data_IF_257146099007
#
_entry.id   IF_257146099007
#
_cell.length_a   1.000
_cell.length_b   1.000
_cell.length_c   1.000
_cell.angle_alpha   90.00
_cell.angle_beta   90.00
_cell.angle_gamma   90.00
#
_symmetry.space_group_name_H-M   'P 1'
#
loop_
_entity.id
_entity.type
_entity.pdbx_description
1 polymer ?
#
# COMPACT_ATOMS: atom_id res chain seq x y z
N UNK A 1 -22.59 -6.35 -33.65
CA UNK A 1 -21.75 -7.01 -32.56
C UNK A 1 -21.91 -7.16 -31.25
N UNK A 2 -23.05 -8.39 -30.81
CA UNK A 2 -24.09 -8.59 -29.46
C UNK A 2 -22.59 -9.29 -28.57
N UNK A 3 -22.21 -8.05 -27.53
CA UNK A 3 -21.62 -8.35 -25.73
C UNK A 3 -22.17 -9.93 -25.58
N UNK A 4 -21.75 -10.71 -24.96
CA UNK A 4 -21.29 -11.43 -24.52
C UNK A 4 -22.39 -11.20 -23.00
N UNK A 5 -23.78 -11.45 -22.84
CA UNK A 5 -24.28 -11.21 -21.97
C UNK A 5 -24.12 -12.19 -20.49
N UNK A 6 -23.79 -13.40 -20.98
CA UNK A 6 -23.56 -14.65 -19.92
C UNK A 6 -22.09 -14.51 -19.18
N UNK A 7 -21.22 -13.75 -19.44
CA UNK A 7 -19.90 -13.70 -18.41
C UNK A 7 -20.42 -12.35 -17.22
N UNK A 8 -21.08 -11.33 -17.78
CA UNK A 8 -21.67 -10.86 -16.56
C UNK A 8 -22.27 -10.69 -15.72
N UNK A 9 -23.31 -11.93 -15.37
CA UNK A 9 -24.19 -12.30 -14.76
C UNK A 9 -23.16 -13.30 -13.51
N UNK A 10 -22.47 -14.53 -14.37
CA UNK A 10 -21.64 -14.97 -13.47
C UNK A 10 -20.23 -14.34 -12.31
N UNK A 11 -19.96 -13.31 -13.04
CA UNK A 11 -19.27 -12.35 -12.32
C UNK A 11 -20.29 -11.82 -11.04
N UNK A 12 -21.12 -11.04 -11.39
CA UNK A 12 -21.99 -10.13 -9.98
C UNK A 12 -22.24 -11.32 -9.41
N UNK A 13 -23.21 -12.53 -9.94
CA UNK A 13 -23.18 -13.81 -8.66
C UNK A 13 -21.85 -14.33 -7.75
N UNK A 14 -20.96 -13.82 -8.54
CA UNK A 14 -19.39 -14.43 -7.84
C UNK A 14 -19.33 -13.06 -6.69
N UNK A 15 -19.79 -12.18 -6.84
CA UNK A 15 -19.46 -11.29 -5.91
C UNK A 15 -20.62 -11.01 -4.41
N UNK A 16 -21.67 -11.20 -5.12
CA UNK A 16 -22.95 -11.24 -4.24
C UNK A 16 -23.02 -12.25 -3.26
N UNK A 17 -22.23 -12.08 -2.23
CA UNK A 17 -21.92 -13.06 -1.06
C UNK A 17 -20.71 -13.32 -0.27
N UNK A 18 -19.74 -12.92 -0.96
CA UNK A 18 -18.45 -12.89 0.47
C UNK A 18 -18.27 -11.54 0.82
N UNK A 19 -18.46 -11.65 2.21
CA UNK A 19 -17.94 -9.94 2.91
C UNK A 19 -17.02 -9.78 2.63
N UNK A 20 -16.30 -8.60 2.66
CA UNK A 20 -15.88 -7.99 2.54
C UNK A 20 -14.38 -8.24 3.53
N UNK A 21 -13.38 -9.18 3.82
CA UNK A 21 -12.68 -9.09 4.89
C UNK A 21 -11.75 -8.26 4.07
N UNK A 22 -11.41 -7.19 5.35
CA UNK A 22 -9.95 -6.43 5.13
C UNK A 22 -8.59 -7.21 5.05
N UNK A 23 -8.04 -6.90 4.04
CA UNK A 23 -6.73 -7.87 3.77
C UNK A 23 -5.62 -7.70 5.29
N UNK A 24 -5.65 -6.44 6.23
CA UNK A 24 -4.91 -6.74 7.61
C UNK A 24 -6.23 -6.61 8.32
N UNK A 25 -6.23 -6.85 9.49
CA UNK A 25 -6.92 -6.69 10.62
C UNK A 25 -6.57 -5.61 11.13
N UNK A 26 -7.63 -4.63 11.62
CA UNK A 26 -7.27 -3.22 12.42
C UNK A 26 -6.37 -3.37 13.83
N UNK A 27 -5.99 -4.28 14.17
CA UNK A 27 -5.27 -4.21 15.09
C UNK A 27 -3.79 -4.57 14.32
N UNK A 28 -3.36 -4.88 13.24
CA UNK A 28 -2.47 -5.07 12.89
C UNK A 28 -2.22 -3.62 11.94
N UNK A 29 -2.73 -2.72 11.90
CA UNK A 29 -2.60 -1.30 11.04
C UNK A 29 -1.76 -0.53 11.57
N UNK A 30 -1.23 -0.44 13.21
CA UNK A 30 -0.37 0.28 14.23
C UNK A 30 0.67 -0.30 14.26
N UNK A 31 1.20 -1.10 13.59
CA UNK A 31 2.50 -2.39 13.75
C UNK A 31 2.89 -2.32 12.38
N UNK A 32 1.40 -2.16 11.47
CA UNK A 32 2.37 -1.92 9.76
C UNK A 32 2.60 -0.81 9.73
N UNK A 33 2.07 0.23 10.16
CA UNK A 33 2.49 2.01 9.52
C UNK A 33 3.76 2.23 10.33
N UNK A 34 3.98 1.48 11.81
CA UNK A 34 5.52 1.49 12.35
C UNK A 34 6.80 1.08 11.55
N UNK A 35 6.42 -0.08 10.59
CA UNK A 35 7.13 -0.59 10.29
C UNK A 35 7.48 -0.11 9.07
N UNK A 36 6.36 0.59 7.88
CA UNK A 36 6.78 1.45 6.96
C UNK A 36 7.45 2.88 7.46
N UNK A 37 6.89 3.30 7.90
CA UNK A 37 7.38 4.70 8.33
C UNK A 37 9.20 4.35 8.54
N UNK A 38 9.48 3.65 9.45
CA UNK A 38 10.65 3.03 9.85
C UNK A 38 11.82 2.90 8.58
N UNK A 39 11.35 1.90 7.81
CA UNK A 39 11.66 1.19 6.29
C UNK A 39 11.93 2.76 6.08
N UNK A 40 11.10 3.36 5.56
CA UNK A 40 11.11 4.77 4.50
C UNK A 40 12.28 5.59 5.15
N UNK A 41 12.04 6.06 6.54
CA UNK A 41 13.03 6.51 7.16
C UNK A 41 14.85 6.31 7.01
N UNK A 42 15.02 5.14 6.91
CA UNK A 42 16.01 4.13 6.62
C UNK A 42 16.37 4.72 5.48
N UNK A 43 15.43 4.67 4.45
CA UNK A 43 15.61 4.43 2.69
C UNK A 43 15.95 6.02 2.66
N UNK A 44 15.20 6.70 2.79
CA UNK A 44 15.79 8.36 3.15
C UNK A 44 16.95 8.68 3.28
N UNK A 45 17.19 8.19 4.59
CA UNK A 45 18.35 8.48 4.82
C UNK A 45 19.42 8.17 4.12
N UNK A 46 19.36 6.85 3.39
CA UNK A 46 20.68 6.29 2.14
C UNK A 46 20.58 7.24 1.21
N UNK A 47 19.28 7.42 0.90
CA UNK A 47 18.82 8.32 -0.05
C UNK A 47 20.03 9.97 0.18
N UNK A 48 19.87 10.08 1.03
CA UNK A 48 20.46 11.63 1.45
C UNK A 48 22.17 11.92 1.32
N UNK A 49 22.78 10.22 1.77
CA UNK A 49 24.02 10.01 2.16
C UNK A 49 24.62 9.71 0.64
N UNK A 50 23.77 8.90 -0.10
CA UNK A 50 24.08 8.39 -1.35
C UNK A 50 24.12 9.61 -2.88
N UNK A 51 25.10 10.41 -2.85
CA UNK A 51 25.64 10.89 -3.79
C UNK A 51 26.63 10.37 -5.07
N UNK A 52 25.73 10.36 -6.15
CA UNK A 52 26.47 10.07 -7.29
C UNK A 52 26.70 8.99 -8.22
N UNK A 53 26.04 8.00 -7.35
CA UNK A 53 25.35 6.75 -7.91
C UNK A 53 23.81 7.13 -8.05
N UNK A 54 23.54 7.81 -9.21
CA UNK A 54 21.77 7.71 -10.03
C UNK A 54 20.97 6.67 -9.89
N UNK A 55 21.47 5.40 -10.24
CA UNK A 55 20.86 4.19 -9.87
C UNK A 55 20.35 3.27 -8.57
N UNK A 56 21.60 3.87 -7.55
CA UNK A 56 21.03 3.77 -6.14
C UNK A 56 20.06 4.73 -5.95
N UNK A 57 20.47 6.05 -6.05
CA UNK A 57 19.62 7.35 -5.55
C UNK A 57 18.18 6.85 -5.89
N UNK A 58 17.78 6.56 -7.06
CA UNK A 58 16.52 6.14 -8.07
C UNK A 58 15.72 5.05 -6.86
N UNK A 59 17.08 3.78 -6.84
CA UNK A 59 16.21 3.41 -6.01
C UNK A 59 15.79 3.19 -4.30
N UNK A 60 16.34 4.41 -3.62
CA UNK A 60 15.57 4.46 -2.63
C UNK A 60 15.22 5.44 -2.25
N UNK A 61 15.06 6.60 -3.53
CA UNK A 61 13.86 7.21 -3.41
C UNK A 61 12.75 6.67 -3.77
N UNK A 62 12.89 5.98 -4.77
CA UNK A 62 11.34 4.90 -5.26
C UNK A 62 10.83 4.39 -3.54
N UNK A 63 11.86 3.23 -2.80
CA UNK A 63 11.62 2.30 -1.79
C UNK A 63 11.04 3.45 -0.42
N UNK A 64 12.12 4.25 -0.56
CA UNK A 64 11.68 5.50 0.90
C UNK A 64 10.46 6.22 0.77
N UNK A 65 9.72 6.29 -0.80
CA UNK A 65 8.40 7.38 -1.27
C UNK A 65 7.50 6.26 -0.94
N UNK A 66 7.58 4.74 -1.65
CA UNK A 66 6.39 3.89 -1.48
C UNK A 66 6.46 3.61 0.07
N UNK A 67 7.24 3.80 1.18
CA UNK A 67 7.28 2.91 2.10
C UNK A 67 6.31 4.51 3.24
N UNK A 68 7.02 5.03 2.88
CA UNK A 68 6.33 6.95 3.59
C UNK A 68 4.97 6.37 3.22
N UNK A 69 4.45 6.69 2.01
CA UNK A 69 2.60 6.54 1.14
C UNK A 69 2.60 5.41 1.95
N UNK A 70 2.77 4.17 2.02
CA UNK A 70 2.10 3.14 2.65
C UNK A 70 1.91 3.39 4.40
N UNK A 71 2.28 3.54 5.02
CA UNK A 71 2.94 4.04 6.26
C UNK A 71 2.00 5.52 6.71
N UNK A 72 1.89 6.56 5.84
CA UNK A 72 1.16 7.28 5.95
C UNK A 72 -0.47 7.07 5.96
N UNK A 73 -0.74 5.82 5.29
CA UNK A 73 -2.31 5.65 4.57
C UNK A 73 -2.63 4.73 6.30
N UNK A 74 -1.60 3.76 6.43
CA UNK A 74 -1.71 3.02 7.66
C UNK A 74 -1.63 3.30 9.01
N UNK A 75 -0.96 4.86 8.88
CA UNK A 75 -1.27 5.40 9.79
C UNK A 75 -2.86 6.51 9.99
N UNK A 76 -2.83 7.13 9.05
CA UNK A 76 -4.41 7.15 9.45
C UNK A 76 -5.31 6.03 9.56
N UNK A 77 -5.78 4.68 9.18
CA UNK A 77 -6.29 4.05 9.09
C UNK A 77 -5.96 3.57 11.11
N UNK A 78 -5.40 3.60 11.33
CA UNK A 78 -4.89 3.10 12.76
C UNK A 78 -5.57 4.21 13.91
N UNK A 79 -5.16 5.56 13.37
CA UNK A 79 -6.43 6.96 14.29
C UNK A 79 -7.75 6.44 13.91
N UNK A 80 -7.98 5.14 13.01
CA UNK A 80 -9.64 5.26 12.96
C UNK A 80 -10.26 6.34 11.79
N UNK A 81 -9.30 7.24 10.88
CA UNK A 81 -10.05 8.13 10.13
C UNK A 81 -10.14 6.91 8.77
N UNK A 82 -11.18 6.67 8.23
CA UNK A 82 -11.00 6.06 6.59
C UNK A 82 -11.49 6.84 5.91
N UNK A 83 -9.94 7.16 5.05
CA UNK A 83 -9.83 7.48 3.72
C UNK A 83 -10.85 7.35 2.56
#
# INVERSE_FOLDING_TARGET
MKAIPVLQSGLEASWTGTEFAPVFGRTMQPALAVVFVAVGLVYAGKYLVTRGDVRREAVYAVVSSAALGLGAVAGVQALGLSL
#
